data_IF_697546652633
#
_entry.id   IF_697546652633
#
_cell.length_a   1.000
_cell.length_b   1.000
_cell.length_c   1.000
_cell.angle_alpha   90.00
_cell.angle_beta   90.00
_cell.angle_gamma   90.00
#
_symmetry.space_group_name_H-M   'P 1'
#
loop_
_entity.id
_entity.type
_entity.pdbx_description
1 polymer ?
#
# COMPACT_ATOMS: atom_id res chain seq x y z
N UNK A 1 11.45 14.65 -55.66
CA UNK A 1 10.86 16.22 -55.23
C UNK A 1 9.73 16.24 -54.83
N UNK A 2 9.75 16.88 -53.71
CA UNK A 2 8.54 17.12 -52.38
C UNK A 2 7.21 16.04 -52.65
N UNK A 3 6.69 15.94 -51.63
CA UNK A 3 6.44 16.68 -50.17
C UNK A 3 5.79 15.81 -49.36
N UNK A 4 6.10 14.83 -48.19
CA UNK A 4 6.20 15.38 -46.44
C UNK A 4 4.93 16.71 -45.95
N UNK A 5 4.38 15.63 -45.70
CA UNK A 5 2.75 15.96 -44.27
C UNK A 5 2.88 14.81 -44.26
N UNK A 6 2.42 14.33 -42.81
CA UNK A 6 2.90 15.00 -41.51
C UNK A 6 1.85 15.26 -40.85
N UNK A 7 1.16 13.95 -40.46
CA UNK A 7 -0.03 13.66 -39.15
C UNK A 7 0.94 12.89 -38.04
N UNK A 8 1.14 14.03 -37.28
CA UNK A 8 1.69 13.41 -35.60
C UNK A 8 0.42 12.83 -34.72
N UNK A 9 0.17 12.02 -34.53
CA UNK A 9 -0.92 11.83 -33.43
C UNK A 9 -0.37 12.52 -32.25
N UNK A 10 -0.63 12.97 -31.26
CA UNK A 10 0.05 13.72 -30.29
C UNK A 10 -0.30 12.92 -28.92
N UNK A 11 0.70 12.46 -28.15
CA UNK A 11 0.04 11.05 -26.57
C UNK A 11 -1.10 12.15 -26.21
N UNK A 12 -2.54 11.35 -26.28
CA UNK A 12 -3.40 11.41 -25.71
C UNK A 12 -3.14 11.12 -24.39
N UNK A 13 -3.26 12.63 -23.47
CA UNK A 13 -2.80 12.57 -22.16
C UNK A 13 -4.39 11.78 -20.91
N UNK A 14 -3.59 10.35 -20.59
CA UNK A 14 -4.18 9.55 -20.28
C UNK A 14 -4.29 10.11 -19.11
N UNK A 15 -5.85 10.67 -18.90
CA UNK A 15 -6.51 10.77 -17.88
C UNK A 15 -6.50 9.42 -17.03
N UNK A 16 -5.78 9.54 -15.84
CA UNK A 16 -5.59 8.96 -15.06
C UNK A 16 -7.15 8.89 -14.39
N UNK A 17 -7.55 7.72 -14.48
CA UNK A 17 -9.05 7.66 -14.28
C UNK A 17 -8.71 7.09 -13.18
N UNK A 18 -8.97 8.46 -11.83
CA UNK A 18 -9.39 8.23 -10.06
C UNK A 18 -10.29 7.28 -9.94
N UNK A 19 -10.44 6.05 -10.15
CA UNK A 19 -11.06 5.05 -9.81
C UNK A 19 -10.87 5.61 -8.29
N UNK A 20 -11.93 5.70 -7.17
CA UNK A 20 -11.83 6.29 -6.53
C UNK A 20 -11.65 5.11 -5.58
N UNK A 21 -10.99 4.24 -4.40
CA UNK A 21 -10.79 3.19 -4.28
C UNK A 21 -11.96 3.10 -2.95
N UNK A 22 -12.95 3.85 -2.57
CA UNK A 22 -14.04 3.88 -2.22
C UNK A 22 -15.45 3.20 -2.56
N UNK A 23 -15.02 2.98 -4.07
CA UNK A 23 -16.23 2.35 -4.91
C UNK A 23 -15.53 0.91 -5.04
N UNK A 24 -14.44 0.51 -4.42
CA UNK A 24 -14.14 -1.43 -4.62
C UNK A 24 -14.98 -1.86 -3.06
N UNK A 25 -15.71 -1.18 -2.34
CA UNK A 25 -15.56 -1.55 -0.81
C UNK A 25 -17.28 -2.36 -1.19
N UNK A 26 -17.96 -2.29 -2.36
CA UNK A 26 -19.23 -2.83 -2.18
C UNK A 26 -19.27 -4.10 -3.26
N UNK A 27 -18.83 -5.54 -2.86
CA UNK A 27 -19.36 -6.65 -3.30
C UNK A 27 -18.57 -7.48 -2.16
N UNK A 28 -19.30 -8.30 -1.22
CA UNK A 28 -18.51 -9.56 -0.67
C UNK A 28 -18.19 -10.83 -1.00
N UNK A 29 -17.86 -11.80 -0.37
CA UNK A 29 -18.00 -12.98 -0.83
C UNK A 29 -16.74 -13.81 -0.66
N UNK A 30 -16.83 -14.92 0.32
CA UNK A 30 -15.88 -15.76 1.38
C UNK A 30 -14.89 -15.34 2.46
N UNK A 31 -15.48 -14.66 3.35
CA UNK A 31 -14.78 -15.50 4.89
C UNK A 31 -13.61 -16.73 4.93
N UNK A 32 -13.00 -15.00 5.32
CA UNK A 32 -11.90 -15.53 6.37
C UNK A 32 -12.08 -14.58 7.66
N UNK A 33 -13.13 -14.43 7.85
CA UNK A 33 -12.67 -13.57 9.68
C UNK A 33 -11.88 -14.26 10.40
N UNK A 34 -11.12 -13.51 10.70
CA UNK A 34 -9.40 -13.79 11.45
C UNK A 34 -8.22 -14.13 11.37
N UNK A 35 -8.07 -13.70 9.89
CA UNK A 35 -6.78 -14.02 9.57
C UNK A 35 -6.23 -12.99 8.63
N UNK A 36 -5.87 -12.19 9.17
CA UNK A 36 -4.93 -10.87 8.87
C UNK A 36 -3.87 -11.60 7.90
N UNK A 37 -3.55 -10.89 6.52
CA UNK A 37 -2.66 -11.51 5.61
C UNK A 37 -1.00 -11.29 6.05
N UNK A 38 0.05 -11.94 5.67
CA UNK A 38 1.14 -11.75 5.90
C UNK A 38 1.89 -10.67 5.26
N UNK A 39 2.91 -10.57 5.79
CA UNK A 39 3.40 -9.02 4.62
C UNK A 39 3.90 -9.45 3.66
N UNK A 40 4.30 -10.68 3.33
CA UNK A 40 4.81 -11.28 1.97
C UNK A 40 3.11 -11.76 1.17
N UNK A 41 2.32 -12.22 1.30
CA UNK A 41 0.73 -12.18 0.70
C UNK A 41 0.64 -10.80 -0.14
N UNK A 42 1.10 -9.63 1.03
CA UNK A 42 0.78 -8.17 0.60
C UNK A 42 1.83 -7.69 -0.91
N UNK A 43 3.27 -8.23 -0.46
CA UNK A 43 3.70 -7.55 -1.07
C UNK A 43 3.73 -8.73 -2.76
N UNK A 44 3.58 -9.85 -2.35
CA UNK A 44 3.38 -10.80 -3.85
C UNK A 44 1.74 -10.39 -4.42
N UNK A 45 0.59 -9.36 -3.69
CA UNK A 45 -0.17 -8.75 -4.83
C UNK A 45 0.36 -7.54 -5.65
N UNK A 46 1.79 -7.02 -4.77
CA UNK A 46 1.67 -5.59 -5.81
C UNK A 46 2.85 -5.92 -6.69
N UNK A 47 3.71 -7.12 -6.11
CA UNK A 47 4.43 -7.21 -7.79
C UNK A 47 4.05 -8.25 -8.83
N UNK A 48 3.16 -9.21 -8.38
CA UNK A 48 2.57 -10.13 -9.53
C UNK A 48 1.12 -9.53 -10.06
N UNK A 49 0.73 -8.61 -9.65
CA UNK A 49 -0.41 -8.16 -10.18
C UNK A 49 -2.00 -9.16 -10.32
N UNK A 50 -1.27 -10.14 -9.42
CA UNK A 50 -2.47 -11.06 -9.15
C UNK A 50 -3.78 -10.37 -8.48
N UNK A 51 -4.99 -11.67 -8.43
CA UNK A 51 -6.37 -11.26 -8.32
C UNK A 51 -6.24 -11.14 -6.83
N UNK A 52 -6.84 -10.41 -6.56
CA UNK A 52 -7.54 -9.95 -4.66
C UNK A 52 -7.78 -11.16 -4.18
N UNK A 53 -6.90 -11.67 -2.99
CA UNK A 53 -7.68 -12.91 -2.37
C UNK A 53 -7.62 -12.00 -1.22
N UNK A 54 -7.62 -11.17 -0.93
CA UNK A 54 -7.41 -10.32 0.12
C UNK A 54 -8.18 -9.05 0.54
N UNK A 55 -9.09 -8.49 1.50
CA UNK A 55 -9.84 -7.38 1.55
C UNK A 55 -8.50 -6.10 1.41
N UNK A 56 -7.06 -6.88 1.79
CA UNK A 56 -6.18 -5.82 2.07
C UNK A 56 -5.55 -5.41 0.92
N UNK A 57 -5.57 -6.35 -0.55
CA UNK A 57 -5.06 -6.67 -1.30
C UNK A 57 -4.82 -5.38 -2.05
N UNK A 58 -6.26 -4.65 -2.81
CA UNK A 58 -6.19 -3.56 -3.72
C UNK A 58 -6.08 -2.42 -2.64
N UNK A 59 -5.64 -2.69 -1.54
CA UNK A 59 -5.86 -1.20 -0.24
C UNK A 59 -4.17 -1.23 -0.90
N UNK A 60 -3.30 -1.73 0.02
CA UNK A 60 -1.45 -2.17 -0.58
C UNK A 60 -1.59 -1.60 -1.44
N UNK A 61 -1.87 -2.43 -2.95
CA UNK A 61 -1.50 -2.14 -4.16
C UNK A 61 -1.80 -0.14 -4.49
N UNK A 62 -3.02 -0.20 -4.14
CA UNK A 62 -3.16 1.57 -4.49
C UNK A 62 -2.59 2.11 -3.43
N UNK A 63 -1.66 1.98 -2.53
CA UNK A 63 -0.41 2.46 -1.51
C UNK A 63 0.71 2.38 -2.33
N UNK A 64 1.08 1.67 -2.69
CA UNK A 64 2.43 1.14 -3.65
C UNK A 64 2.22 2.06 -4.74
N UNK A 65 1.09 1.94 -5.40
CA UNK A 65 0.79 2.74 -6.84
C UNK A 65 1.53 4.65 -6.35
N UNK A 66 0.60 4.40 -5.94
CA UNK A 66 0.50 6.32 -4.97
C UNK A 66 1.88 6.81 -4.42
N UNK A 67 2.69 5.71 -3.83
CA UNK A 67 4.06 6.17 -3.46
C UNK A 67 5.24 5.86 -4.42
N UNK A 68 5.04 5.50 -5.69
CA UNK A 68 5.57 5.51 -7.24
C UNK A 68 5.52 6.45 -7.42
N UNK A 69 3.92 6.94 -7.69
CA UNK A 69 3.40 8.00 -8.67
C UNK A 69 3.94 9.35 -7.86
N UNK A 70 3.97 9.35 -6.86
CA UNK A 70 4.72 10.48 -6.08
C UNK A 70 5.73 10.85 -6.11
N UNK A 71 6.77 9.76 -6.04
CA UNK A 71 8.48 9.93 -6.06
C UNK A 71 8.39 10.05 -7.53
N UNK A 72 8.08 9.90 -8.72
CA UNK A 72 8.11 10.41 -9.67
C UNK A 72 7.59 11.69 -10.72
N UNK A 73 6.42 11.88 -9.82
CA UNK A 73 5.43 13.62 -10.20
C UNK A 73 6.33 14.28 -9.32
N UNK A 74 7.15 15.60 -10.52
CA UNK A 74 6.98 17.05 -10.28
C UNK A 74 6.13 17.95 -9.82
N UNK A 75 4.47 17.78 -10.03
CA UNK A 75 4.09 18.40 -10.13
C UNK A 75 3.33 18.50 -8.59
N UNK A 76 3.60 19.53 -7.86
CA UNK A 76 2.96 19.70 -6.31
C UNK A 76 1.54 19.61 -6.11
N UNK A 77 0.81 19.77 -6.96
CA UNK A 77 -0.57 19.66 -6.99
C UNK A 77 -1.30 18.11 -7.17
N UNK A 78 -0.62 17.18 -7.76
CA UNK A 78 -0.80 15.76 -7.84
C UNK A 78 0.03 15.16 -6.47
N UNK A 79 1.19 16.08 -5.92
CA UNK A 79 1.52 14.45 -4.84
C UNK A 79 0.67 15.34 -3.30
N UNK A 80 0.20 16.64 -3.23
CA UNK A 80 -0.77 16.96 -2.37
C UNK A 80 -2.11 15.89 -2.55
N UNK A 81 -2.64 15.65 -3.70
CA UNK A 81 -3.78 15.05 -3.86
C UNK A 81 -3.23 13.30 -3.48
N UNK A 82 -2.06 12.81 -3.81
CA UNK A 82 -1.73 11.61 -3.94
C UNK A 82 -1.72 11.57 -1.69
N UNK A 83 -1.13 12.20 -1.49
CA UNK A 83 -0.48 12.05 -0.18
C UNK A 83 -2.18 12.33 0.54
N UNK A 84 -3.65 13.09 0.36
CA UNK A 84 -4.55 13.16 0.85
C UNK A 84 -4.90 11.50 -0.05
N UNK A 85 -4.93 10.93 -0.50
CA UNK A 85 -5.63 9.90 -0.84
C UNK A 85 -4.91 8.61 0.10
N UNK A 86 -3.58 8.71 0.13
CA UNK A 86 -2.44 7.60 1.08
C UNK A 86 -3.45 7.92 2.23
N UNK A 87 -3.43 9.19 2.86
CA UNK A 87 -4.47 8.81 4.18
C UNK A 87 -5.20 8.26 4.59
N UNK A 88 -6.33 8.52 3.37
CA UNK A 88 -7.56 7.97 3.12
C UNK A 88 -7.62 6.28 3.47
N UNK A 89 -6.78 5.90 2.39
CA UNK A 89 -6.66 4.59 2.32
C UNK A 89 -5.82 4.00 3.28
N UNK A 90 -5.31 4.47 4.02
CA UNK A 90 -4.72 4.33 5.58
C UNK A 90 -5.97 4.13 6.35
N UNK A 91 -6.73 5.17 6.82
CA UNK A 91 -8.33 5.05 7.39
C UNK A 91 -9.06 4.18 6.98
N UNK A 92 -9.35 3.36 5.90
CA UNK A 92 -10.21 3.08 5.46
C UNK A 92 -8.95 0.96 5.71
N UNK A 93 -8.26 1.16 5.77
CA UNK A 93 -7.61 -0.36 6.25
C UNK A 93 -7.84 -0.05 7.91
N UNK A 94 -7.33 0.41 8.19
CA UNK A 94 -7.94 0.26 10.26
C UNK A 94 -9.08 0.42 10.24
N UNK A 95 -10.25 0.91 9.73
CA UNK A 95 -11.51 1.06 10.01
C UNK A 95 -11.98 -0.33 9.49
N UNK A 96 -11.42 -0.71 8.73
CA UNK A 96 -11.75 -2.43 8.37
C UNK A 96 -11.10 -3.79 9.01
N UNK A 97 -10.18 -3.05 9.57
CA UNK A 97 -9.24 -4.09 10.71
C UNK A 97 -9.92 -3.93 11.98
N UNK A 98 -10.88 -3.05 12.93
CA UNK A 98 -11.14 -2.60 13.46
C UNK A 98 -12.55 -3.02 13.56
N UNK A 99 -13.29 -3.61 12.40
CA UNK A 99 -14.75 -4.02 12.52
C UNK A 99 -14.41 -5.48 12.08
N UNK A 100 -13.16 -6.27 11.49
CA UNK A 100 -13.11 -7.66 11.24
C UNK A 100 -12.07 -8.45 12.57
N UNK A 101 -11.30 -7.61 13.01
CA UNK A 101 -10.42 -7.94 13.79
C UNK A 101 -10.71 -8.33 15.35
N UNK A 102 -11.29 -8.94 15.94
CA UNK A 102 -11.21 -8.80 17.59
C UNK A 102 -10.60 -8.56 18.06
N UNK A 103 -10.63 -7.02 18.49
CA UNK A 103 -10.33 -6.77 19.82
C UNK A 103 -10.08 -7.07 21.26
N UNK A 104 -9.42 -7.67 21.47
CA UNK A 104 -8.67 -8.14 23.04
C UNK A 104 -8.68 -7.11 24.14
N UNK A 105 -9.93 -7.02 24.83
CA UNK A 105 -10.80 -5.89 25.72
C UNK A 105 -9.22 -5.84 26.72
N UNK A 106 -8.30 -6.98 26.66
CA UNK A 106 -7.23 -6.98 27.87
C UNK A 106 -5.94 -6.74 27.31
N UNK A 107 -5.69 -6.40 26.16
CA UNK A 107 -4.24 -5.58 25.99
C UNK A 107 -3.68 -4.21 26.81
N UNK A 108 -2.90 -4.08 27.23
CA UNK A 108 -2.00 -3.05 28.05
C UNK A 108 -1.58 -2.30 27.70
N UNK A 109 -1.00 -2.51 26.40
CA UNK A 109 -0.05 -1.75 25.54
C UNK A 109 -1.12 -1.01 24.68
N UNK A 110 -1.23 0.40 24.70
CA UNK A 110 -1.73 1.45 23.36
C UNK A 110 -0.41 1.29 22.18
N UNK A 111 -1.32 1.03 21.39
CA UNK A 111 -0.13 0.95 19.64
C UNK A 111 0.20 2.50 19.58
N UNK A 112 0.90 2.92 19.34
CA UNK A 112 1.32 4.76 18.59
C UNK A 112 1.11 4.76 17.27
N UNK A 113 0.86 3.43 16.85
CA UNK A 113 0.73 2.67 15.47
C UNK A 113 -0.11 2.37 14.79
N UNK A 114 -0.81 2.28 13.99
CA UNK A 114 -1.58 1.66 13.30
C UNK A 114 -1.61 0.40 12.38
N UNK A 115 -2.27 -0.46 12.10
CA UNK A 115 -1.70 -1.79 10.81
C UNK A 115 -1.53 -0.79 9.90
N UNK A 116 -2.98 -0.39 9.39
CA UNK A 116 -2.67 0.59 8.08
C UNK A 116 -1.49 1.72 7.88
N UNK A 117 -1.02 2.25 9.37
CA UNK A 117 0.21 3.42 8.78
C UNK A 117 1.16 2.10 8.93
N UNK A 118 1.64 0.92 9.25
CA UNK A 118 2.83 -0.26 9.08
C UNK A 118 2.74 -0.53 7.51
N UNK A 119 1.81 -1.00 6.90
CA UNK A 119 1.14 -1.19 5.28
C UNK A 119 2.01 -0.37 4.59
N UNK A 120 1.18 0.88 5.32
CA UNK A 120 2.05 2.10 4.35
C UNK A 120 3.12 2.56 4.13
N UNK A 121 3.61 2.13 5.53
CA UNK A 121 5.55 2.29 5.47
C UNK A 121 5.93 0.77 4.22
N UNK A 122 5.28 -0.43 4.34
CA UNK A 122 5.79 -1.43 3.79
C UNK A 122 5.59 -1.21 2.37
N UNK A 123 4.66 -0.27 1.79
CA UNK A 123 4.17 -0.05 0.89
C UNK A 123 4.99 0.80 -0.04
N UNK A 124 5.59 2.24 0.83
CA UNK A 124 6.47 2.86 0.58
C UNK A 124 7.88 2.28 0.26
N UNK A 125 8.65 1.53 1.21
CA UNK A 125 9.76 1.06 1.60
C UNK A 125 9.93 0.08 -0.20
N UNK A 126 8.41 -1.24 -0.76
CA UNK A 126 8.74 -1.93 -1.76
C UNK A 126 9.03 -0.61 -2.70
N UNK A 127 7.91 0.12 -2.57
CA UNK A 127 7.75 1.23 -4.19
C UNK A 127 9.54 1.84 -4.07
N UNK A 128 10.06 2.26 -3.58
CA UNK A 128 11.43 3.06 -3.61
C UNK A 128 12.28 1.57 -3.77
N UNK A 129 12.10 0.39 -3.13
CA UNK A 129 13.51 -0.85 -2.92
C UNK A 129 13.18 -1.06 -4.97
N UNK A 130 12.20 -0.94 -5.42
CA UNK A 130 11.41 -1.36 -6.95
C UNK A 130 12.00 -0.76 -7.91
N UNK A 131 12.11 0.80 -7.64
CA UNK A 131 12.52 1.87 -8.30
C UNK A 131 13.61 2.06 -7.67
N UNK A 132 14.82 1.59 -6.97
CA UNK A 132 16.19 1.80 -7.26
C UNK A 132 16.98 1.29 -8.15
N UNK A 133 16.11 -0.06 -8.26
CA UNK A 133 16.57 -1.65 -8.76
C UNK A 133 16.32 -1.25 -10.34
N UNK A 134 15.33 -0.54 -10.61
CA UNK A 134 15.21 -0.12 -11.88
C UNK A 134 16.11 1.36 -12.24
N UNK A 135 16.45 1.85 -11.83
CA UNK A 135 17.19 3.22 -11.72
C UNK A 135 18.30 3.63 -11.58
N UNK A 136 19.05 2.65 -10.80
CA UNK A 136 20.68 3.25 -10.07
C UNK A 136 21.16 1.74 -10.60
N UNK A 137 22.53 1.88 -10.71
CA UNK A 137 23.67 0.81 -10.46
C UNK A 137 24.58 1.01 -8.87
N UNK A 138 24.04 1.88 -8.19
CA UNK A 138 24.68 1.44 -7.24
C UNK A 138 24.30 0.36 -5.85
N UNK A 139 24.95 -0.37 -5.98
CA UNK A 139 24.34 -1.88 -5.43
C UNK A 139 23.92 -1.97 -3.89
N UNK A 140 24.74 -0.80 -3.08
CA UNK A 140 24.61 -0.18 -1.80
C UNK A 140 23.61 0.20 -1.54
N UNK A 141 23.07 0.83 -2.54
CA UNK A 141 22.04 2.01 -2.21
C UNK A 141 20.52 1.20 -2.35
N UNK A 142 20.46 0.14 -3.64
CA UNK A 142 19.99 -0.93 -3.81
C UNK A 142 19.03 -2.22 -2.80
N UNK A 143 20.67 -2.62 -2.25
CA UNK A 143 21.28 -3.71 -0.95
C UNK A 143 20.16 -3.18 0.16
N UNK A 144 20.15 -1.50 0.93
CA UNK A 144 20.03 -0.80 1.94
C UNK A 144 18.51 -0.63 2.00
N UNK A 145 18.31 -0.54 0.68
CA UNK A 145 16.42 -0.47 -0.01
C UNK A 145 15.72 -1.88 0.79
N UNK A 146 15.99 -2.44 -0.13
CA UNK A 146 15.50 -4.21 0.29
C UNK A 146 15.76 -4.49 1.74
N UNK A 147 17.12 -4.37 2.37
CA UNK A 147 17.09 -5.08 3.61
C UNK A 147 16.09 -3.66 4.39
N UNK A 148 15.49 -2.87 4.16
CA UNK A 148 14.70 -1.83 4.34
C UNK A 148 12.79 -2.14 4.69
N UNK A 149 12.91 -3.02 3.47
CA UNK A 149 11.61 -3.68 3.23
C UNK A 149 11.45 -4.93 3.97
N UNK A 150 12.82 -6.15 4.03
CA UNK A 150 12.74 -6.83 4.94
C UNK A 150 12.51 -6.59 6.52
N UNK A 151 13.18 -5.39 7.35
CA UNK A 151 12.72 -4.59 8.47
C UNK A 151 11.45 -5.09 8.23
N UNK A 152 10.85 -3.97 7.79
CA UNK A 152 9.35 -3.85 7.90
C UNK A 152 8.19 -5.10 7.46
N UNK A 153 8.80 -6.09 7.00
CA UNK A 153 8.17 -7.31 6.86
C UNK A 153 8.36 -7.88 8.10
N UNK A 154 9.18 -7.80 8.72
CA UNK A 154 9.48 -8.63 10.20
C UNK A 154 8.70 -7.75 11.29
N UNK A 155 8.57 -6.38 11.22
CA UNK A 155 7.84 -5.50 12.20
C UNK A 155 6.74 -5.77 11.87
N UNK A 156 5.80 -5.74 10.76
CA UNK A 156 4.36 -6.71 10.34
C UNK A 156 3.99 -7.65 10.73
N UNK A 157 5.00 -8.74 10.97
CA UNK A 157 4.57 -10.22 10.73
C UNK A 157 3.90 -10.44 12.15
N UNK A 158 5.02 -9.75 12.70
CA UNK A 158 5.17 -9.33 14.77
C UNK A 158 4.16 -8.37 15.42
N UNK A 159 3.57 -7.73 14.14
CA UNK A 159 2.48 -7.18 14.56
C UNK A 159 1.35 -7.93 14.67
N UNK A 160 0.96 -8.42 13.37
CA UNK A 160 -0.07 -9.42 13.00
C UNK A 160 -0.16 -10.63 14.09
N UNK A 161 1.00 -11.26 14.77
CA UNK A 161 1.47 -12.26 15.93
C UNK A 161 0.72 -11.85 17.15
N UNK A 162 1.25 -10.36 17.37
CA UNK A 162 0.94 -10.27 18.53
C UNK A 162 -0.49 -9.86 18.75
N UNK A 163 -1.28 -8.98 17.56
CA UNK A 163 -2.57 -9.03 17.30
C UNK A 163 -3.53 -10.21 17.21
N UNK A 164 -2.74 -11.27 16.65
CA UNK A 164 -4.11 -12.59 16.84
C UNK A 164 -3.69 -13.26 17.99
N UNK A 165 -2.71 -13.37 18.75
CA UNK A 165 -2.31 -13.43 20.07
C UNK A 165 -3.33 -13.21 20.82
N UNK A 166 -3.79 -11.86 21.18
CA UNK A 166 -4.31 -10.95 21.97
C UNK A 166 -3.41 -10.46 22.67
N UNK A 167 -2.40 -10.19 22.30
CA UNK A 167 -1.33 -9.71 23.35
C UNK A 167 -1.07 -7.49 23.17
N UNK A 168 -1.90 -7.17 22.21
CA UNK A 168 -2.16 -6.01 21.66
C UNK A 168 -3.25 -5.19 20.86
N UNK A 169 -3.19 -3.90 21.46
CA UNK A 169 -5.11 -3.48 20.92
C UNK A 169 -4.05 -2.01 19.85
N UNK A 170 -5.05 -2.21 18.94
CA UNK A 170 -4.87 -1.31 18.27
C UNK A 170 -5.64 0.16 18.43
N UNK A 171 -5.52 1.03 17.79
CA UNK A 171 -5.90 2.53 18.57
C UNK A 171 -7.45 2.69 17.50
N UNK A 172 -8.08 3.19 18.54
CA UNK A 172 -9.62 3.34 18.05
C UNK A 172 -9.30 5.37 17.06
N UNK A 173 -9.76 5.01 16.00
CA UNK A 173 -9.78 6.88 15.08
C UNK A 173 -10.94 6.82 15.97
N UNK A 174 -10.54 8.56 16.37
CA UNK A 174 -11.46 9.21 16.39
C UNK A 174 -11.64 10.15 15.54
#
# INVERSE_FOLDING_TARGET
MLAMTGEVPGPEGTRVATVSPLLVLERGGADVVGDLPTAEMLLRTVRDSRPAAHHLDPLARHLAELHTGAAQSHDADYRRAAEASRRETVRAIDRWIEAHVPQHRHGTAIHTETVGSVIDRLMAAYARAAHLLETTTDDLAVHAAWFRVAELVNGYDDLIAAITHGERRLPTSA
#
